data_IF_165129530992
#
_entry.id   IF_165129530992
#
_cell.length_a   1.000
_cell.length_b   1.000
_cell.length_c   1.000
_cell.angle_alpha   90.00
_cell.angle_beta   90.00
_cell.angle_gamma   90.00
#
_symmetry.space_group_name_H-M   'P 1'
#
loop_
_entity.id
_entity.type
_entity.pdbx_description
1 polymer ?
#
# COMPACT_ATOMS: atom_id res chain seq x y z
N UNK A 1 -22.05 4.64 -63.98
CA UNK A 1 -23.03 5.04 -64.64
C UNK A 1 -24.10 5.29 -64.58
N UNK A 2 -24.96 6.66 -64.34
CA UNK A 2 -24.48 7.66 -65.08
C UNK A 2 -25.34 8.92 -64.59
N UNK A 3 -24.82 9.83 -64.38
CA UNK A 3 -25.32 11.43 -63.85
C UNK A 3 -26.41 11.92 -62.95
N UNK A 4 -26.25 13.11 -62.15
CA UNK A 4 -26.98 14.07 -62.23
C UNK A 4 -28.21 14.71 -62.69
N UNK A 5 -29.22 15.28 -62.39
CA UNK A 5 -29.01 16.75 -62.87
C UNK A 5 -29.42 17.73 -61.55
N UNK A 6 -28.84 18.68 -60.85
CA UNK A 6 -28.87 20.01 -60.87
C UNK A 6 -30.31 20.80 -60.65
N UNK A 7 -30.07 21.73 -59.79
CA UNK A 7 -31.00 23.17 -59.29
C UNK A 7 -32.16 22.98 -59.41
N UNK A 8 -33.03 23.35 -58.10
CA UNK A 8 -33.82 24.16 -58.39
C UNK A 8 -34.25 25.23 -57.21
N UNK A 9 -34.29 26.64 -56.68
CA UNK A 9 -34.18 27.74 -55.67
C UNK A 9 -35.09 27.27 -55.31
N UNK A 10 -35.50 27.60 -54.36
CA UNK A 10 -37.38 27.56 -53.24
C UNK A 10 -36.86 28.48 -52.09
N UNK A 11 -37.03 30.03 -51.88
CA UNK A 11 -37.72 30.49 -50.80
C UNK A 11 -37.11 30.31 -49.84
N UNK A 12 -36.77 31.56 -48.81
CA UNK A 12 -36.52 31.47 -46.96
C UNK A 12 -38.10 31.80 -46.71
N UNK A 13 -38.91 31.02 -45.98
CA UNK A 13 -39.82 31.54 -45.07
C UNK A 13 -39.32 31.23 -43.45
N UNK A 14 -39.09 32.32 -43.00
CA UNK A 14 -38.73 32.48 -41.38
C UNK A 14 -39.60 31.91 -40.67
N UNK A 15 -39.54 30.91 -39.88
CA UNK A 15 -40.47 30.35 -38.60
C UNK A 15 -39.38 31.18 -37.39
N UNK A 16 -39.43 31.94 -36.66
CA UNK A 16 -38.57 32.55 -35.00
C UNK A 16 -38.96 31.31 -34.18
N UNK A 17 -38.44 30.21 -34.05
CA UNK A 17 -38.45 30.05 -32.81
C UNK A 17 -37.75 30.46 -31.45
N UNK A 18 -38.31 31.09 -30.47
CA UNK A 18 -37.46 31.67 -29.59
C UNK A 18 -36.89 30.67 -29.04
N UNK A 19 -35.16 30.66 -28.39
CA UNK A 19 -34.58 29.89 -27.29
C UNK A 19 -35.04 30.90 -25.91
N UNK A 20 -34.90 29.71 -25.28
CA UNK A 20 -34.83 30.58 -24.00
C UNK A 20 -33.54 31.11 -23.77
N UNK A 21 -33.28 32.03 -23.30
CA UNK A 21 -32.38 32.78 -22.85
C UNK A 21 -31.43 32.14 -21.59
N UNK A 22 -30.14 32.44 -21.76
CA UNK A 22 -29.35 32.06 -21.34
C UNK A 22 -29.21 32.44 -20.03
N UNK A 23 -29.38 32.06 -18.89
CA UNK A 23 -28.94 32.78 -17.58
C UNK A 23 -27.42 33.10 -17.16
N UNK A 24 -27.12 34.30 -17.09
CA UNK A 24 -26.07 35.08 -16.80
C UNK A 24 -25.43 34.67 -16.10
N UNK A 25 -23.97 33.81 -16.05
CA UNK A 25 -23.47 33.69 -14.56
C UNK A 25 -22.86 35.20 -13.66
N UNK A 26 -23.64 35.11 -12.32
CA UNK A 26 -23.47 36.14 -11.41
C UNK A 26 -21.85 36.49 -11.33
N UNK A 27 -21.22 37.91 -11.50
CA UNK A 27 -20.29 38.15 -11.55
C UNK A 27 -19.65 37.91 -9.53
N UNK A 28 -18.36 37.46 -9.77
CA UNK A 28 -17.46 36.99 -9.06
C UNK A 28 -17.40 38.09 -7.44
N UNK A 29 -17.25 37.47 -6.27
CA UNK A 29 -16.83 38.71 -5.78
C UNK A 29 -15.41 39.10 -5.63
N UNK A 30 -14.94 40.72 -5.22
CA UNK A 30 -13.47 40.77 -5.47
C UNK A 30 -12.77 40.68 -4.17
N UNK A 31 -11.28 40.06 -4.16
CA UNK A 31 -10.99 40.09 -2.99
C UNK A 31 -10.65 41.38 -1.99
N UNK A 32 -11.45 41.54 -1.06
CA UNK A 32 -11.32 42.37 0.52
C UNK A 32 -11.69 43.66 0.29
N UNK A 33 -13.06 42.67 1.02
CA UNK A 33 -13.96 43.45 2.07
C UNK A 33 -14.75 42.88 3.25
N UNK A 34 -14.39 42.34 4.39
CA UNK A 34 -14.70 41.69 5.16
C UNK A 34 -14.01 42.00 6.41
N UNK A 35 -13.18 43.14 6.63
CA UNK A 35 -12.76 43.94 7.55
C UNK A 35 -13.58 45.27 8.19
N UNK A 36 -15.03 44.92 8.94
CA UNK A 36 -15.22 45.80 10.25
C UNK A 36 -16.22 45.20 11.03
N UNK A 37 -15.85 44.53 12.11
CA UNK A 37 -16.25 44.29 13.49
C UNK A 37 -17.33 44.40 13.75
N UNK A 38 -18.03 43.66 14.49
CA UNK A 38 -18.98 43.18 15.36
C UNK A 38 -18.80 43.39 17.15
N UNK A 39 -18.68 44.47 17.43
CA UNK A 39 -18.18 44.77 18.84
C UNK A 39 -19.52 43.99 19.92
N UNK A 40 -19.40 42.20 19.88
CA UNK A 40 -19.98 42.27 21.08
C UNK A 40 -19.77 40.78 21.10
N UNK A 41 -18.50 40.35 21.72
CA UNK A 41 -17.70 39.03 21.74
C UNK A 41 -18.01 38.89 23.41
N UNK A 42 -18.58 38.29 24.27
CA UNK A 42 -17.97 38.19 25.78
C UNK A 42 -16.40 38.29 26.07
N UNK A 43 -15.81 38.23 26.93
CA UNK A 43 -14.32 38.44 27.01
C UNK A 43 -13.96 37.03 27.72
N UNK A 44 -13.25 36.22 26.66
CA UNK A 44 -12.85 35.03 27.17
C UNK A 44 -12.77 34.56 28.95
N UNK A 45 -13.39 33.67 29.23
CA UNK A 45 -12.83 33.06 30.87
C UNK A 45 -11.31 32.76 30.86
N UNK A 46 -10.68 33.35 31.42
CA UNK A 46 -9.73 32.62 32.28
C UNK A 46 -10.40 31.23 33.18
N UNK A 47 -9.36 30.94 32.89
CA UNK A 47 -8.87 29.24 33.58
C UNK A 47 -9.59 28.26 32.83
N UNK A 48 -9.08 27.80 31.28
CA UNK A 48 -8.67 26.68 30.99
C UNK A 48 -7.39 26.29 31.43
N UNK A 49 -6.67 25.35 32.30
CA UNK A 49 -5.63 25.00 32.32
C UNK A 49 -5.56 23.82 31.15
N UNK A 50 -4.40 24.67 30.03
CA UNK A 50 -4.23 23.47 29.21
C UNK A 50 -3.83 22.32 29.93
N UNK A 51 -3.45 20.97 30.00
CA UNK A 51 -3.10 19.93 31.08
C UNK A 51 -1.91 19.62 30.31
N UNK A 52 -1.12 20.26 31.12
CA UNK A 52 0.08 19.47 30.67
C UNK A 52 0.50 18.42 30.83
N UNK A 53 0.39 17.59 30.10
CA UNK A 53 0.51 15.80 29.73
C UNK A 53 2.03 15.41 31.01
N UNK A 54 1.53 15.22 32.02
CA UNK A 54 2.91 14.18 33.05
C UNK A 54 2.82 13.23 32.41
N UNK A 55 4.16 12.26 32.76
CA UNK A 55 4.69 11.23 32.25
C UNK A 55 3.78 9.63 32.61
N UNK A 56 2.85 10.01 32.99
CA UNK A 56 2.38 9.21 33.90
C UNK A 56 1.10 8.48 33.56
N UNK A 57 0.44 8.51 32.36
CA UNK A 57 -0.35 8.42 31.39
C UNK A 57 -0.43 6.63 31.02
N UNK A 58 0.73 6.58 30.53
CA UNK A 58 1.30 4.97 29.99
C UNK A 58 1.74 4.00 30.85
N UNK A 59 1.13 4.06 31.71
CA UNK A 59 1.43 2.57 33.06
C UNK A 59 -0.09 1.61 33.28
N UNK A 60 -0.65 1.22 32.36
CA UNK A 60 -1.78 0.49 32.34
C UNK A 60 -0.82 -0.75 32.00
N UNK A 61 -0.67 -1.44 33.43
CA UNK A 61 -0.24 -3.18 33.08
C UNK A 61 -0.42 -3.88 32.24
N UNK A 62 0.09 -4.26 31.23
CA UNK A 62 -0.93 -5.37 29.80
C UNK A 62 -0.42 -6.31 30.24
N UNK A 63 -1.65 -6.94 31.12
CA UNK A 63 -1.78 -8.44 31.38
C UNK A 63 -1.10 -9.61 30.34
N UNK A 64 0.18 -10.48 30.26
CA UNK A 64 0.97 -10.89 29.28
C UNK A 64 -0.41 -12.08 29.09
N UNK A 65 -0.60 -11.87 27.92
CA UNK A 65 -1.23 -12.89 26.88
C UNK A 65 0.06 -13.62 26.86
N UNK A 66 -0.29 -14.95 27.25
CA UNK A 66 0.83 -16.29 26.30
C UNK A 66 1.89 -15.96 25.57
N UNK A 67 3.17 -16.30 25.55
CA UNK A 67 4.43 -16.09 24.47
C UNK A 67 3.86 -17.11 23.50
N UNK A 68 4.36 -16.56 22.06
CA UNK A 68 4.17 -16.52 20.99
C UNK A 68 2.69 -16.83 20.27
N UNK A 69 3.30 -15.88 19.49
CA UNK A 69 2.05 -15.60 18.16
C UNK A 69 2.90 -15.44 16.72
N UNK A 70 2.47 -16.44 15.58
CA UNK A 70 3.91 -16.87 14.52
C UNK A 70 4.25 -15.71 14.02
N UNK A 71 5.63 -16.43 14.01
CA UNK A 71 6.98 -15.18 13.34
C UNK A 71 6.11 -15.55 12.43
N UNK A 72 5.73 -14.13 11.30
CA UNK A 72 5.42 -14.10 9.89
C UNK A 72 6.54 -15.11 9.19
N UNK A 73 8.05 -15.54 9.84
CA UNK A 73 9.01 -16.18 9.19
C UNK A 73 8.43 -17.64 9.37
N UNK A 74 7.78 -18.28 10.32
CA UNK A 74 7.20 -19.89 10.47
C UNK A 74 5.92 -19.50 9.94
N UNK A 75 4.87 -18.69 9.64
CA UNK A 75 4.18 -18.82 8.93
C UNK A 75 4.53 -18.94 7.06
N UNK A 76 5.75 -18.10 6.41
CA UNK A 76 5.83 -18.15 5.34
C UNK A 76 6.67 -19.49 4.90
N UNK A 77 7.53 -20.49 6.29
CA UNK A 77 8.29 -21.33 6.02
C UNK A 77 7.35 -22.31 6.78
N UNK A 78 6.62 -22.42 7.18
CA UNK A 78 5.45 -23.87 7.19
C UNK A 78 6.56 -25.05 8.24
N UNK A 79 6.53 -25.93 7.72
CA UNK A 79 7.79 -26.72 8.14
C UNK A 79 8.62 -26.96 7.05
N UNK A 80 8.74 -26.55 6.56
CA UNK A 80 10.30 -26.00 5.36
C UNK A 80 11.55 -26.57 6.28
N UNK A 81 11.85 -27.52 6.59
CA UNK A 81 12.98 -28.49 6.58
C UNK A 81 14.29 -28.22 5.35
N UNK A 82 13.69 -27.74 4.16
CA UNK A 82 14.61 -27.45 2.99
C UNK A 82 15.78 -26.40 3.05
N UNK A 83 17.28 -26.72 3.66
CA UNK A 83 18.19 -25.76 3.34
C UNK A 83 18.48 -26.21 2.17
N UNK A 84 18.89 -24.71 1.09
CA UNK A 84 19.84 -25.17 0.18
C UNK A 84 21.42 -24.96 -0.08
N UNK A 85 22.05 -25.99 -0.32
CA UNK A 85 23.33 -26.38 -0.36
C UNK A 85 24.30 -25.25 -1.34
N UNK A 86 24.18 -23.77 -1.27
CA UNK A 86 24.93 -23.38 -1.73
C UNK A 86 26.32 -22.72 -0.54
N UNK A 87 27.62 -23.11 -1.45
CA UNK A 87 28.79 -22.11 -1.11
C UNK A 87 28.60 -20.84 -0.45
N UNK A 88 29.32 -21.07 0.71
CA UNK A 88 28.96 -19.55 1.38
C UNK A 88 29.18 -18.41 0.77
N UNK A 89 30.02 -18.41 0.41
CA UNK A 89 30.80 -17.46 -0.11
C UNK A 89 29.86 -16.79 -1.95
N UNK A 90 28.64 -17.98 -2.14
CA UNK A 90 27.98 -17.29 -3.16
C UNK A 90 26.36 -17.28 -2.61
N UNK A 91 25.86 -17.40 -1.21
CA UNK A 91 25.06 -17.05 -1.27
C UNK A 91 24.31 -15.69 -1.11
N UNK A 92 23.61 -15.31 -1.56
CA UNK A 92 23.27 -13.84 -2.21
C UNK A 92 23.15 -13.26 -1.04
N UNK A 93 22.73 -11.75 -0.96
CA UNK A 93 22.34 -11.19 -0.45
C UNK A 93 20.81 -10.61 -0.91
N UNK A 94 19.92 -11.30 0.29
CA UNK A 94 18.57 -11.17 -0.28
C UNK A 94 17.76 -10.18 0.15
N UNK A 95 17.94 -9.73 0.79
CA UNK A 95 17.67 -8.30 1.50
C UNK A 95 17.98 -7.23 0.39
N UNK A 96 19.24 -6.99 -0.12
CA UNK A 96 19.73 -5.77 -0.82
C UNK A 96 19.09 -6.36 -1.93
N UNK A 97 18.58 -7.74 -2.64
CA UNK A 97 18.37 -8.01 -3.95
C UNK A 97 16.35 -7.61 -3.92
N UNK A 98 15.76 -7.42 -2.78
CA UNK A 98 14.60 -6.90 -2.39
C UNK A 98 14.91 -5.15 -2.38
N UNK A 99 15.35 -4.71 -1.79
CA UNK A 99 15.76 -3.42 -1.64
C UNK A 99 15.92 -2.59 -3.85
N UNK A 100 16.66 -3.81 -3.71
CA UNK A 100 17.21 -3.06 -5.53
C UNK A 100 15.98 -3.20 -6.18
N UNK A 101 15.24 -4.08 -6.12
CA UNK A 101 13.86 -4.38 -7.13
C UNK A 101 12.79 -3.36 -6.74
N UNK A 102 12.62 -2.70 -5.24
CA UNK A 102 12.04 -1.84 -4.87
C UNK A 102 12.49 -0.16 -5.56
N UNK A 103 13.42 -0.22 -5.02
CA UNK A 103 14.31 1.18 -5.91
C UNK A 103 14.26 0.99 -7.40
N UNK A 104 14.39 0.44 -8.31
CA UNK A 104 14.30 0.20 -9.61
C UNK A 104 12.58 0.15 -10.25
N UNK A 105 11.92 0.10 -9.16
CA UNK A 105 9.98 0.14 -9.58
C UNK A 105 9.78 1.74 -8.80
N UNK A 106 10.60 1.95 -7.97
CA UNK A 106 10.33 3.68 -7.32
C UNK A 106 10.94 4.53 -8.53
N UNK A 107 12.38 4.20 -8.85
CA UNK A 107 12.89 4.75 -10.21
C UNK A 107 11.75 4.67 -11.23
N UNK A 108 12.08 3.83 -11.65
CA UNK A 108 10.63 3.83 -13.17
C UNK A 108 9.19 4.75 -12.74
N UNK A 109 9.02 4.56 -10.96
CA UNK A 109 7.07 5.20 -11.19
C UNK A 109 7.37 6.70 -11.29
N UNK A 110 8.80 7.07 -10.31
CA UNK A 110 9.03 8.63 -10.57
C UNK A 110 9.44 9.24 -11.62
N UNK A 111 10.05 8.49 -12.61
CA UNK A 111 10.26 8.99 -13.68
C UNK A 111 9.44 9.60 -15.18
N UNK A 112 8.40 8.59 -14.53
CA UNK A 112 7.37 8.80 -15.05
C UNK A 112 6.03 9.49 -15.07
N UNK A 113 5.85 9.46 -13.54
CA UNK A 113 4.59 10.33 -12.71
C UNK A 113 5.50 10.40 -11.15
N UNK A 114 6.12 11.79 -11.33
CA UNK A 114 7.02 12.04 -10.27
C UNK A 114 5.83 12.40 -8.67
N UNK A 115 4.99 12.17 -8.80
CA UNK A 115 4.28 11.92 -7.54
C UNK A 115 3.67 10.67 -7.20
N UNK A 116 4.11 9.48 -8.19
CA UNK A 116 3.68 8.18 -8.03
C UNK A 116 3.89 7.73 -6.48
N UNK A 117 2.79 7.64 -5.69
CA UNK A 117 3.02 6.66 -4.36
C UNK A 117 3.38 5.42 -4.28
N UNK A 118 4.78 5.06 -3.60
CA UNK A 118 5.55 3.78 -3.60
C UNK A 118 5.16 3.59 -1.73
N UNK A 119 4.43 2.29 -1.68
CA UNK A 119 4.15 1.69 -0.18
C UNK A 119 4.61 0.41 0.00
N UNK A 120 5.08 0.01 0.74
CA UNK A 120 5.53 -1.61 1.22
C UNK A 120 4.90 -1.67 2.12
N UNK A 121 4.04 -3.26 1.72
CA UNK A 121 3.46 -4.07 3.16
C UNK A 121 4.71 -5.38 3.51
N UNK A 122 4.57 -4.80 4.75
CA UNK A 122 6.18 -5.97 5.43
C UNK A 122 7.61 -4.88 4.79
N UNK A 123 8.31 -6.17 5.03
CA UNK A 123 9.63 -5.59 5.20
C UNK A 123 10.44 -4.53 5.78
N UNK A 124 9.69 -4.92 6.93
CA UNK A 124 10.14 -3.45 7.60
C UNK A 124 11.69 -3.70 8.21
N UNK A 125 12.48 -4.46 8.42
CA UNK A 125 13.83 -4.72 8.38
C UNK A 125 14.69 -4.51 7.21
N UNK A 126 13.98 -4.23 6.14
CA UNK A 126 14.84 -3.60 4.98
C UNK A 126 15.24 -2.25 5.53
N UNK A 127 14.55 -1.75 6.43
CA UNK A 127 15.29 -0.28 6.62
C UNK A 127 16.51 0.03 6.64
N UNK A 128 16.97 -1.11 7.65
CA UNK A 128 18.63 -1.04 8.11
C UNK A 128 19.35 -2.03 7.29
N UNK A 129 20.47 -2.02 7.09
CA UNK A 129 21.65 -2.86 7.05
C UNK A 129 21.55 -3.80 8.48
N UNK A 130 20.97 -5.34 8.24
CA UNK A 130 21.01 -5.77 9.24
C UNK A 130 22.57 -7.15 9.64
N UNK A 131 22.63 -7.63 10.89
CA UNK A 131 23.54 -8.40 11.03
C UNK A 131 24.04 -9.71 10.82
N UNK A 132 22.88 -9.78 9.66
CA UNK A 132 23.15 -11.03 8.60
C UNK A 132 23.91 -10.68 7.24
N UNK A 133 23.43 -9.35 7.04
CA UNK A 133 24.15 -9.20 6.11
C UNK A 133 25.34 -8.62 6.20
N UNK A 134 25.97 -7.78 7.52
CA UNK A 134 27.13 -7.74 8.10
C UNK A 134 28.15 -8.88 7.91
N UNK A 135 27.71 -10.09 8.59
CA UNK A 135 28.08 -11.56 8.28
C UNK A 135 28.67 -12.16 7.27
N UNK A 136 27.72 -12.11 6.57
CA UNK A 136 27.27 -12.44 5.11
C UNK A 136 28.89 -11.87 3.79
N UNK A 137 28.67 -10.37 4.37
CA UNK A 137 29.80 -9.62 3.62
C UNK A 137 31.14 -9.83 4.44
N UNK A 138 31.61 -10.24 5.50
CA UNK A 138 32.34 -10.75 5.89
C UNK A 138 33.02 -11.89 5.68
N UNK A 139 32.24 -12.70 5.19
CA UNK A 139 32.65 -14.34 5.05
C UNK A 139 32.72 -14.04 3.51
N UNK A 140 32.05 -13.39 2.46
CA UNK A 140 33.07 -12.82 1.08
C UNK A 140 33.67 -12.23 1.14
N UNK A 141 34.93 -11.72 1.82
CA UNK A 141 36.05 -10.45 2.06
C UNK A 141 37.17 -11.78 1.73
N UNK A 142 37.83 -11.28 0.58
CA UNK A 142 39.37 -11.73 0.15
C UNK A 142 39.85 -11.61 0.87
N UNK A 143 40.88 -12.87 1.38
CA UNK A 143 41.81 -13.37 2.07
C UNK A 143 42.99 -12.15 2.05
N UNK A 144 42.71 -11.86 1.09
CA UNK A 144 43.89 -10.99 0.83
C UNK A 144 43.63 -9.09 0.77
N UNK A 145 42.49 -9.03 1.30
CA UNK A 145 41.86 -7.47 1.08
C UNK A 145 42.53 -6.87 2.54
N UNK A 146 43.54 -6.18 1.97
CA UNK A 146 44.20 -5.14 2.57
C UNK A 146 43.21 -3.78 3.17
N UNK A 147 42.25 -3.88 2.24
CA UNK A 147 41.30 -2.68 2.31
C UNK A 147 40.70 -2.60 4.07
N UNK A 148 40.96 -1.42 4.44
CA UNK A 148 40.50 -1.17 5.53
C UNK A 148 38.83 -0.95 6.10
N UNK A 149 38.59 -1.76 7.07
CA UNK A 149 37.20 -2.43 7.62
C UNK A 149 36.32 -1.04 7.54
N UNK A 150 36.35 -0.58 6.76
CA UNK A 150 35.50 1.22 6.38
C UNK A 150 34.35 1.37 5.26
N UNK A 151 34.63 0.09 4.18
CA UNK A 151 33.14 -0.08 3.17
C UNK A 151 32.21 -0.66 3.35
N UNK A 152 32.12 -1.48 4.69
CA UNK A 152 30.61 -2.55 5.27
C UNK A 152 30.08 -1.60 6.05
N UNK A 153 28.82 -1.43 5.84
CA UNK A 153 28.32 -0.85 6.83
C UNK A 153 27.77 -1.63 8.10
N UNK A 154 28.13 -1.13 9.15
CA UNK A 154 27.87 -1.77 10.22
C UNK A 154 26.46 -2.08 10.66
N UNK A 155 25.72 -3.22 11.39
CA UNK A 155 25.05 -3.46 11.54
C UNK A 155 24.20 -2.39 12.04
N UNK A 156 22.73 -2.64 11.94
CA UNK A 156 21.85 -1.20 12.39
C UNK A 156 21.98 -0.44 11.84
N UNK A 157 22.86 0.24 10.77
CA UNK A 157 22.56 1.17 9.76
C UNK A 157 21.75 1.65 8.90
N UNK A 158 21.21 2.96 9.06
CA UNK A 158 19.85 3.04 7.98
C UNK A 158 20.10 3.28 6.92
N UNK A 159 19.44 2.51 5.40
CA UNK A 159 19.19 2.40 4.40
C UNK A 159 18.73 3.54 3.78
N UNK A 160 19.29 4.62 3.98
CA UNK A 160 18.87 6.36 3.68
C UNK A 160 18.01 6.21 2.22
N UNK A 161 19.47 5.63 1.16
CA UNK A 161 18.46 5.34 -0.20
C UNK A 161 17.31 4.62 -0.45
N UNK A 162 17.08 3.98 -0.27
CA UNK A 162 16.20 2.74 0.26
C UNK A 162 14.97 3.26 0.74
N UNK A 163 15.13 3.84 1.65
CA UNK A 163 13.66 4.35 2.74
C UNK A 163 13.09 5.71 2.20
N UNK A 164 14.35 6.69 1.15
CA UNK A 164 13.83 7.49 0.17
C UNK A 164 12.98 7.31 -1.46
N UNK A 165 13.22 5.66 -1.58
CA UNK A 165 12.49 4.85 -2.45
C UNK A 165 11.17 4.74 -1.90
N UNK A 166 10.58 5.22 -1.06
CA UNK A 166 9.02 4.63 -0.80
C UNK A 166 8.44 6.08 -0.24
N UNK A 167 6.91 6.41 0.03
CA UNK A 167 6.47 6.94 0.81
C UNK A 167 5.74 6.70 1.69
N UNK A 168 5.62 5.20 1.90
CA UNK A 168 4.92 4.57 3.23
C UNK A 168 5.23 3.10 3.34
N UNK A 169 5.01 2.68 4.51
CA UNK A 169 5.01 1.37 5.01
C UNK A 169 3.80 0.79 5.57
N UNK A 170 3.29 -0.14 5.44
CA UNK A 170 2.20 -0.60 6.34
C UNK A 170 2.41 -2.30 6.92
N UNK A 171 2.50 -2.26 8.37
CA UNK A 171 2.58 -2.66 9.38
C UNK A 171 1.40 -3.74 9.18
N UNK A 172 2.03 -5.43 9.50
CA UNK A 172 0.80 -6.31 9.44
C UNK A 172 0.85 -6.71 11.05
N UNK A 173 -0.54 -6.22 11.63
CA UNK A 173 -0.88 -6.17 13.13
C UNK A 173 -0.07 -5.14 14.21
N UNK A 174 -0.32 -3.96 14.15
CA UNK A 174 0.14 -3.21 15.06
C UNK A 174 -0.43 -2.58 16.24
N UNK A 175 -1.95 -2.67 16.43
CA UNK A 175 -2.88 -2.25 17.26
C UNK A 175 -3.41 -3.99 18.03
N UNK A 176 -3.67 -4.67 17.06
CA UNK A 176 -4.35 -6.22 17.31
C UNK A 176 -3.25 -7.29 18.02
N UNK A 177 -2.41 -7.12 16.96
CA UNK A 177 -1.13 -8.05 16.94
C UNK A 177 0.10 -7.70 17.90
N UNK A 178 0.35 -9.07 18.48
CA UNK A 178 2.19 -7.90 19.58
C UNK A 178 3.31 -7.84 18.37
N UNK A 179 3.05 -7.29 17.35
CA UNK A 179 4.35 -6.44 16.60
C UNK A 179 4.31 -4.99 17.57
N UNK A 180 5.73 -5.25 18.10
CA UNK A 180 6.27 -3.85 18.83
C UNK A 180 7.50 -3.80 17.27
N UNK A 181 7.47 -3.05 17.18
CA UNK A 181 8.35 -2.08 15.67
C UNK A 181 8.63 -1.11 17.15
N UNK A 182 10.30 -1.43 17.00
CA UNK A 182 10.63 -0.64 17.85
C UNK A 182 11.15 0.99 17.89
N UNK A 183 10.88 1.65 19.21
CA UNK A 183 10.54 2.88 19.13
C UNK A 183 11.49 4.07 18.04
N UNK A 184 12.99 3.59 17.77
CA UNK A 184 13.73 4.11 17.31
C UNK A 184 13.86 3.96 16.11
N UNK A 185 12.80 3.20 15.47
CA UNK A 185 12.83 2.63 13.94
C UNK A 185 11.51 3.55 13.79
N UNK A 186 10.06 3.43 14.43
CA UNK A 186 9.33 5.02 14.28
C UNK A 186 9.75 5.63 14.66
N UNK A 187 10.84 5.99 14.63
CA UNK A 187 11.72 7.47 15.14
C UNK A 187 12.23 7.83 13.52
N UNK A 188 12.83 6.96 13.11
CA UNK A 188 13.89 7.17 11.70
C UNK A 188 12.82 7.34 11.01
N UNK A 189 11.44 6.63 10.89
CA UNK A 189 10.67 6.96 9.72
C UNK A 189 9.93 8.08 9.79
N UNK A 190 9.30 9.01 11.34
CA UNK A 190 9.11 10.23 11.08
C UNK A 190 10.09 11.09 10.65
N UNK A 191 11.39 11.16 10.80
CA UNK A 191 12.64 11.61 10.69
C UNK A 191 12.52 11.64 8.43
N UNK A 192 12.33 10.65 7.89
CA UNK A 192 12.67 10.42 6.35
C UNK A 192 11.11 10.76 6.00
N UNK A 193 10.03 11.59 6.94
CA UNK A 193 8.63 11.57 6.35
C UNK A 193 7.78 10.32 5.85
N UNK A 194 8.44 9.61 5.76
CA UNK A 194 7.67 7.94 5.52
C UNK A 194 6.06 8.44 6.51
N UNK A 195 4.92 7.62 5.87
CA UNK A 195 3.69 7.36 6.08
C UNK A 195 3.60 6.29 6.20
N UNK A 196 3.40 6.19 8.03
CA UNK A 196 3.09 4.80 9.11
C UNK A 196 1.69 4.48 8.52
N UNK A 197 1.30 2.80 8.13
CA UNK A 197 -0.18 2.61 8.08
C UNK A 197 0.10 0.95 8.46
N UNK A 198 -1.40 0.92 9.05
CA UNK A 198 -1.53 -0.52 9.68
C UNK A 198 -2.10 -1.11 9.20
N UNK A 199 -2.44 -2.74 9.08
CA UNK A 199 -3.58 -3.74 8.78
C UNK A 199 -3.76 -4.90 9.79
N UNK A 200 -4.79 -4.20 10.93
CA UNK A 200 -5.22 -4.62 11.65
C UNK A 200 -6.23 -6.13 11.95
N UNK A 201 -6.10 -7.52 12.03
CA UNK A 201 -7.05 -8.30 11.98
C UNK A 201 -7.28 -8.55 14.10
N UNK A 202 -8.85 -7.63 14.65
CA UNK A 202 -8.90 -7.14 15.52
C UNK A 202 -10.22 -8.26 16.18
N UNK A 203 -10.03 -8.59 17.23
CA UNK A 203 -11.61 -9.27 17.86
C UNK A 203 -12.07 -8.27 17.90
N UNK A 204 -14.01 -7.97 17.61
CA UNK A 204 -14.70 -7.06 17.10
C UNK A 204 -14.64 -5.83 18.22
N UNK A 205 -14.37 -6.54 19.72
CA UNK A 205 -14.15 -5.90 20.91
C UNK A 205 -13.53 -4.59 20.80
N UNK A 206 -12.10 -4.58 19.74
CA UNK A 206 -11.19 -4.46 20.33
C UNK A 206 -11.14 -2.97 19.04
N UNK A 207 -11.71 -3.66 18.24
CA UNK A 207 -11.76 -2.77 16.57
C UNK A 207 -12.09 -1.23 17.00
N UNK A 208 -13.25 -0.51 17.47
CA UNK A 208 -13.24 0.27 18.03
C UNK A 208 -11.77 1.29 18.81
N UNK A 209 -11.29 0.62 19.42
CA UNK A 209 -9.85 0.96 20.26
C UNK A 209 -8.58 0.99 19.35
N UNK A 210 -8.61 0.01 18.54
CA UNK A 210 -7.27 -0.08 17.40
C UNK A 210 -7.30 1.53 16.51
N UNK A 211 -8.56 1.54 16.09
CA UNK A 211 -9.34 3.13 15.32
C UNK A 211 -8.90 3.96 16.11
N UNK A 212 -9.14 4.46 17.10
CA UNK A 212 -8.67 5.55 18.30
C UNK A 212 -7.07 5.56 18.32
N UNK A 213 -6.59 4.55 18.78
CA UNK A 213 -4.94 4.10 18.99
C UNK A 213 -4.50 4.49 17.65
N UNK A 214 -4.49 4.09 16.68
CA UNK A 214 -4.09 4.45 15.24
C UNK A 214 -4.12 6.40 15.38
N UNK A 215 -5.08 6.54 15.37
CA UNK A 215 -5.40 8.27 15.26
C UNK A 215 -4.53 8.88 16.04
N UNK A 216 -4.42 8.23 17.32
CA UNK A 216 -3.95 8.99 18.08
C UNK A 216 -2.18 8.95 17.88
N UNK A 217 -1.81 8.08 17.44
CA UNK A 217 -0.36 7.62 17.07
C UNK A 217 -0.12 8.62 15.72
N UNK A 218 -0.91 9.10 14.70
CA UNK A 218 -1.08 9.74 13.57
C UNK A 218 -0.31 8.41 12.72
N UNK A 219 -1.03 7.25 12.53
CA UNK A 219 -0.82 5.51 11.93
C UNK A 219 -2.09 5.48 11.35
N UNK A 220 -2.14 5.19 10.15
CA UNK A 220 -3.44 5.32 9.44
C UNK A 220 -3.86 3.79 8.93
N UNK A 221 -4.63 3.60 9.91
CA UNK A 221 -5.02 2.05 10.32
C UNK A 221 -6.34 1.61 9.21
N UNK A 222 -6.31 0.26 8.18
CA UNK A 222 -7.56 -0.59 8.17
C UNK A 222 -7.41 -1.57 9.15
N UNK A 223 -8.86 -1.42 10.08
CA UNK A 223 -8.82 -2.80 11.05
C UNK A 223 -10.24 -3.50 10.70
N UNK A 224 -10.36 -5.15 10.55
CA UNK A 224 -11.31 -5.57 10.47
C UNK A 224 -11.35 -6.61 11.60
N UNK A 225 -12.58 -7.75 11.62
CA UNK A 225 -12.96 -8.17 12.50
C UNK A 225 -12.60 -9.57 11.92
N UNK A 226 -12.02 -9.94 11.23
CA UNK A 226 -11.56 -11.19 10.34
C UNK A 226 -10.71 -12.18 10.89
N UNK A 227 -10.58 -11.93 12.39
CA UNK A 227 -9.13 -13.26 12.67
C UNK A 227 -9.70 -14.20 12.46
N UNK A 228 -8.69 -15.14 12.10
CA UNK A 228 -8.86 -16.58 11.57
C UNK A 228 -10.04 -17.09 10.38
N UNK A 229 -9.91 -16.12 9.84
CA UNK A 229 -10.88 -16.00 8.45
C UNK A 229 -10.24 -16.96 7.57
N UNK A 230 -10.84 -17.50 7.17
CA UNK A 230 -10.14 -18.52 5.52
C UNK A 230 -9.69 -16.98 4.94
N UNK A 231 -8.10 -17.22 4.36
CA UNK A 231 -7.50 -16.39 3.63
C UNK A 231 -7.93 -16.37 2.38
N UNK A 232 -9.01 -16.81 1.53
CA UNK A 232 -10.02 -16.28 0.38
C UNK A 232 -10.77 -15.39 1.12
N UNK A 233 -11.24 -14.90 2.24
CA UNK A 233 -12.36 -14.32 2.50
C UNK A 233 -11.70 -12.85 3.27
N UNK A 234 -10.26 -12.51 3.48
CA UNK A 234 -9.63 -11.70 4.15
C UNK A 234 -9.65 -10.77 2.68
N UNK A 235 -9.73 -9.28 3.22
CA UNK A 235 -9.91 -8.05 2.54
C UNK A 235 -11.51 -8.37 1.72
N UNK A 236 -12.03 -9.13 1.87
CA UNK A 236 -13.61 -9.39 0.67
C UNK A 236 -14.66 -8.22 1.25
N UNK A 237 -14.70 -7.58 2.77
CA UNK A 237 -15.97 -6.75 3.13
C UNK A 237 -15.28 -5.35 2.73
N UNK A 238 -16.42 -4.54 2.48
CA UNK A 238 -16.78 -2.92 2.63
C UNK A 238 -17.57 -2.61 3.77
N UNK A 239 -16.90 -2.14 4.52
CA UNK A 239 -18.06 -2.01 5.34
C UNK A 239 -18.67 -0.70 5.42
N UNK A 240 -20.31 -0.68 5.72
CA UNK A 240 -21.61 0.11 5.57
C UNK A 240 -21.10 1.41 6.58
N UNK A 241 -20.09 0.63 7.73
CA UNK A 241 -20.06 1.91 8.56
C UNK A 241 -18.68 3.18 7.67
N UNK A 242 -19.36 4.59 8.21
CA UNK A 242 -18.33 5.66 8.17
C UNK A 242 -16.98 5.30 8.66
N UNK A 243 -15.92 5.32 7.89
CA UNK A 243 -14.76 5.51 8.17
C UNK A 243 -14.28 6.49 9.88
N UNK A 244 -13.77 6.03 10.61
CA UNK A 244 -13.28 6.58 11.72
C UNK A 244 -11.86 6.83 12.36
N UNK A 245 -11.09 7.91 11.99
CA UNK A 245 -11.97 9.47 12.00
C UNK A 245 -12.45 9.57 10.07
N UNK A 246 -13.15 10.26 10.00
CA UNK A 246 -14.06 10.28 8.82
C UNK A 246 -13.62 11.77 8.41
N UNK A 247 -12.72 12.48 6.99
CA UNK A 247 -12.41 13.21 6.65
C UNK A 247 -12.83 13.62 5.94
N UNK A 248 -13.63 15.21 5.11
CA UNK A 248 -14.08 15.85 4.63
C UNK A 248 -13.27 16.12 3.35
N UNK A 249 -11.65 16.68 3.88
CA UNK A 249 -10.98 17.09 2.93
C UNK A 249 -10.51 16.31 1.42
N UNK A 250 -10.29 17.18 0.48
CA UNK A 250 -9.38 16.31 -0.30
C UNK A 250 -8.32 16.07 0.34
N UNK A 251 -7.41 14.58 0.01
CA UNK A 251 -6.23 13.88 -0.16
C UNK A 251 -5.43 14.00 -1.52
N UNK A 252 -4.48 14.45 -1.88
CA UNK A 252 -3.60 14.96 -3.01
C UNK A 252 -2.68 13.88 -2.37
N UNK A 253 -1.82 13.62 -1.36
CA UNK A 253 -0.97 12.85 -1.07
C UNK A 253 -0.76 12.16 0.23
N UNK A 254 -0.28 11.62 0.52
CA UNK A 254 -0.22 10.03 1.43
C UNK A 254 -0.13 10.74 2.88
N UNK A 255 0.75 11.28 2.78
CA UNK A 255 0.60 12.33 4.40
C UNK A 255 -0.74 12.81 4.68
N UNK A 256 -1.35 13.12 4.04
CA UNK A 256 -2.59 13.74 4.20
C UNK A 256 -3.89 13.12 5.03
N UNK A 257 -3.61 11.75 4.72
CA UNK A 257 -4.35 10.45 4.60
C UNK A 257 -4.89 10.47 6.10
N UNK A 258 -5.85 10.11 6.70
CA UNK A 258 -6.79 9.58 7.83
C UNK A 258 -7.09 8.43 8.25
N UNK A 259 -7.41 7.64 7.15
CA UNK A 259 -7.77 6.61 7.24
C UNK A 259 -7.89 5.57 6.08
N UNK A 260 -7.99 4.60 5.90
CA UNK A 260 -8.04 3.74 4.80
C UNK A 260 -9.24 2.42 5.20
N UNK A 261 -9.32 2.37 3.85
CA UNK A 261 -10.17 0.52 3.74
C UNK A 261 -8.59 0.07 2.25
N UNK A 262 -8.53 -1.12 2.91
CA UNK A 262 -7.86 -2.51 1.59
C UNK A 262 -8.92 -3.54 1.75
N UNK A 263 -9.34 -3.59 0.15
CA UNK A 263 -10.34 -5.00 -0.90
C UNK A 263 -10.01 -5.12 -2.11
N UNK A 264 -9.05 -6.64 -1.52
CA UNK A 264 -8.45 -7.50 -2.62
C UNK A 264 -9.22 -8.12 -3.00
N UNK A 265 -10.01 -9.04 -2.05
CA UNK A 265 -11.23 -10.17 -2.59
C UNK A 265 -12.01 -9.88 -3.24
N UNK A 266 -12.34 -9.63 -4.36
CA UNK A 266 -13.86 -9.27 -5.44
C UNK A 266 -14.59 -10.21 -5.06
N UNK A 267 -14.56 -11.86 -4.87
CA UNK A 267 -15.29 -12.72 -5.15
C UNK A 267 -16.61 -13.04 -4.42
N UNK A 268 -17.14 -12.15 -3.10
CA UNK A 268 -18.09 -11.74 -2.20
C UNK A 268 -18.97 -11.01 -3.67
N UNK A 269 -18.86 -10.14 -4.37
CA UNK A 269 -19.53 -9.25 -5.65
C UNK A 269 -19.71 -10.30 -6.94
N UNK A 270 -21.33 -10.03 -6.86
CA UNK A 270 -22.01 -10.53 -8.70
C UNK A 270 -20.93 -9.60 -9.70
N UNK A 271 -21.21 -8.61 -9.75
CA UNK A 271 -20.29 -8.16 -10.62
C UNK A 271 -19.27 -7.05 -10.50
N UNK A 272 -18.40 -6.56 -11.44
CA UNK A 272 -17.56 -5.66 -11.28
C UNK A 272 -17.79 -4.56 -10.78
N UNK A 273 -19.37 -3.71 -11.55
CA UNK A 273 -19.57 -2.66 -11.75
C UNK A 273 -20.08 -2.87 -9.68
N UNK A 274 -20.57 -3.56 -9.35
CA UNK A 274 -21.20 -3.70 -8.41
C UNK A 274 -20.59 -3.72 -6.90
N UNK A 275 -19.03 -4.25 -7.42
CA UNK A 275 -17.99 -4.00 -6.38
C UNK A 275 -17.49 -2.40 -6.17
N UNK A 276 -17.34 -2.27 -7.39
CA UNK A 276 -17.10 -0.63 -8.17
C UNK A 276 -18.08 0.46 -7.34
N UNK A 277 -19.37 0.34 -7.25
CA UNK A 277 -20.20 1.08 -6.62
C UNK A 277 -20.21 0.96 -5.61
N UNK A 278 -19.96 -0.24 -4.60
CA UNK A 278 -19.62 -0.24 -3.47
C UNK A 278 -18.54 0.28 -2.53
N UNK A 279 -17.63 0.35 -3.71
CA UNK A 279 -16.09 1.18 -2.98
C UNK A 279 -16.18 2.80 -3.20
N UNK A 280 -17.12 3.04 -4.05
CA UNK A 280 -17.74 4.76 -4.46
C UNK A 280 -18.45 5.11 -3.31
N UNK A 281 -19.37 4.24 -3.13
CA UNK A 281 -19.81 4.81 -1.71
C UNK A 281 -19.24 4.87 -0.27
N UNK A 282 -17.96 4.60 -0.28
CA UNK A 282 -17.24 4.68 0.95
C UNK A 282 -16.40 6.11 0.91
N UNK A 283 -16.07 6.59 2.29
CA UNK A 283 -15.68 8.02 2.24
C UNK A 283 -14.53 8.23 2.85
N UNK A 284 -13.26 6.59 2.60
CA UNK A 284 -11.56 6.52 3.19
C UNK A 284 -10.89 7.35 2.16
N UNK A 285 -10.11 7.92 2.98
CA UNK A 285 -8.64 9.06 2.26
C UNK A 285 -7.87 7.74 1.15
N UNK A 286 -7.57 6.29 1.71
CA UNK A 286 -6.63 5.83 1.06
C UNK A 286 -7.95 4.60 0.48
N UNK A 287 -7.83 4.16 -0.78
CA UNK A 287 -8.10 2.77 -0.97
C UNK A 287 -7.19 1.95 -1.60
N UNK A 288 -6.91 0.79 -0.78
CA UNK A 288 -5.94 -0.07 -1.55
C UNK A 288 -6.68 -1.31 -2.16
N UNK A 289 -6.77 -1.26 -3.67
CA UNK A 289 -7.66 -2.75 -3.73
C UNK A 289 -6.40 -3.12 -5.02
N UNK A 290 -7.42 -4.20 -5.50
CA UNK A 290 -6.75 -5.07 -6.62
C UNK A 290 -6.83 -4.37 -8.56
N UNK A 291 -6.02 -4.61 -9.43
CA UNK A 291 -6.22 -4.13 -10.37
C UNK A 291 -7.08 -4.78 -11.52
N UNK A 292 -7.53 -5.75 -10.74
CA UNK A 292 -8.08 -6.89 -11.38
C UNK A 292 -9.49 -7.40 -10.65
N UNK A 293 -10.46 -7.50 -11.73
CA UNK A 293 -12.14 -8.11 -10.45
C UNK A 293 -12.03 -9.81 -11.23
N UNK A 294 -11.88 -10.56 -10.37
CA UNK A 294 -11.88 -12.03 -9.88
C UNK A 294 -9.96 -12.38 -10.82
N UNK A 295 -9.16 -11.77 -10.38
CA UNK A 295 -8.09 -11.65 -10.62
C UNK A 295 -7.68 -12.22 -11.79
N UNK A 296 -8.49 -11.88 -13.26
CA UNK A 296 -7.74 -11.68 -14.52
C UNK A 296 -8.91 -10.72 -15.08
N UNK A 297 -9.63 -10.03 -14.93
CA UNK A 297 -10.83 -9.14 -15.76
C UNK A 297 -10.06 -7.69 -15.02
N UNK A 298 -9.10 -6.94 -16.15
CA UNK A 298 -8.48 -5.93 -15.76
C UNK A 298 -9.86 -4.62 -15.36
N UNK A 299 -8.98 -3.72 -14.47
CA UNK A 299 -9.97 -2.20 -14.37
C UNK A 299 -9.76 -1.32 -15.60
N UNK A 300 -10.20 -0.67 -16.05
CA UNK A 300 -10.37 0.24 -16.72
C UNK A 300 -9.32 2.06 -16.46
N UNK A 301 -9.03 2.61 -16.90
CA UNK A 301 -8.35 4.40 -16.35
C UNK A 301 -10.02 4.88 -16.02
N UNK A 302 -10.98 4.90 -16.47
CA UNK A 302 -11.88 5.32 -16.18
C UNK A 302 -12.89 4.99 -14.90
N UNK A 303 -12.69 3.33 -14.66
CA UNK A 303 -12.98 2.61 -13.06
C UNK A 303 -12.20 3.04 -12.48
N UNK A 304 -10.98 3.12 -12.39
CA UNK A 304 -10.00 3.67 -11.49
C UNK A 304 -10.12 5.43 -11.16
N UNK A 305 -10.29 6.34 -12.15
CA UNK A 305 -10.32 7.84 -12.24
C UNK A 305 -11.82 8.25 -11.20
N UNK A 306 -12.96 7.36 -11.76
CA UNK A 306 -14.18 7.14 -10.34
C UNK A 306 -14.23 6.99 -9.22
N UNK A 307 -13.15 5.98 -9.02
CA UNK A 307 -12.75 5.81 -7.31
C UNK A 307 -11.94 6.68 -7.19
N UNK A 308 -11.49 7.65 -7.49
CA UNK A 308 -10.59 8.83 -6.69
C UNK A 308 -11.20 9.54 -5.93
N UNK A 309 -12.36 9.80 -6.55
CA UNK A 309 -13.75 10.28 -5.80
C UNK A 309 -14.10 9.88 -4.13
N UNK A 310 -14.26 10.22 -3.29
CA UNK A 310 -15.01 9.96 -1.55
C UNK A 310 -16.66 9.86 -2.21
N UNK A 311 -17.50 9.39 -1.41
CA UNK A 311 -19.12 9.32 -1.66
C UNK A 311 -19.61 10.57 -1.60
N UNK A 312 -18.73 11.64 -0.62
CA UNK A 312 -19.07 12.87 -0.52
C UNK A 312 -18.35 13.92 -1.24
N UNK A 313 -17.99 13.56 -2.30
CA UNK A 313 -17.13 13.72 -3.52
C UNK A 313 -15.86 14.42 -3.42
N UNK A 314 -15.08 14.79 -1.84
CA UNK A 314 -14.00 15.28 -2.42
C UNK A 314 -12.72 14.18 -2.62
N UNK A 315 -12.05 14.75 -3.09
CA UNK A 315 -10.66 13.74 -3.45
C UNK A 315 -10.31 12.68 -2.69
N UNK A 316 -9.97 11.66 -3.08
CA UNK A 316 -9.04 10.27 -2.38
C UNK A 316 -7.60 9.75 -2.99
N UNK A 317 -6.87 9.15 -2.44
CA UNK A 317 -5.59 8.40 -3.27
C UNK A 317 -6.24 6.83 -3.52
N UNK A 318 -6.24 6.18 -4.84
CA UNK A 318 -6.42 4.62 -5.13
C UNK A 318 -5.22 4.25 -5.06
N UNK A 319 -4.63 3.03 -4.97
CA UNK A 319 -3.35 2.56 -4.54
C UNK A 319 -3.86 0.72 -4.83
N UNK A 320 -3.30 0.61 -6.04
CA UNK A 320 -3.36 -0.90 -6.30
C UNK A 320 -2.52 -1.81 -5.60
N UNK A 321 -2.69 -2.88 -5.14
CA UNK A 321 -1.78 -4.02 -4.64
C UNK A 321 -1.39 -5.04 -5.46
N UNK A 322 0.17 -4.80 -5.55
CA UNK A 322 1.10 -5.44 -5.98
C UNK A 322 1.96 -6.63 -5.25
N UNK A 323 1.59 -8.09 -5.86
CA UNK A 323 2.73 -9.08 -4.75
C UNK A 323 3.90 -8.93 -5.44
N UNK A 324 5.34 -8.95 -4.86
CA UNK A 324 6.42 -9.04 -5.67
C UNK A 324 7.43 -9.86 -5.67
N UNK A 325 6.77 -10.74 -4.02
CA UNK A 325 7.44 -11.85 -3.96
C UNK A 325 6.86 -12.91 -3.97
N UNK A 326 5.98 -13.26 -4.28
CA UNK A 326 4.67 -14.60 -4.67
C UNK A 326 4.44 -14.43 -5.80
N UNK A 327 3.76 -15.22 -6.32
CA UNK A 327 3.04 -15.88 -7.42
C UNK A 327 1.56 -16.08 -6.64
N UNK A 328 0.18 -15.92 -7.61
CA UNK A 328 -0.41 -16.32 -7.57
C UNK A 328 -1.09 -16.97 -8.96
N UNK A 329 -2.25 -18.43 -8.52
CA UNK A 329 -2.43 -19.07 -9.40
C UNK A 329 -4.06 -18.77 -10.20
N UNK A 330 -4.32 -17.64 -9.42
CA UNK A 330 -5.61 -17.03 -10.24
C UNK A 330 -5.27 -15.60 -10.98
N UNK A 331 -3.98 -15.41 -11.04
CA UNK A 331 -4.03 -13.82 -11.53
C UNK A 331 -4.06 -14.37 -13.17
N UNK A 332 -3.83 -13.14 -13.66
CA UNK A 332 -3.91 -12.95 -15.04
C UNK A 332 -2.31 -13.37 -16.01
N UNK A 333 -1.65 -13.58 -15.18
CA UNK A 333 0.06 -13.51 -15.62
C UNK A 333 0.08 -15.53 -15.58
N UNK A 334 -0.81 -16.09 -14.73
CA UNK A 334 -0.57 -17.03 -14.95
C UNK A 334 -0.64 -17.93 -15.74
N UNK A 335 0.35 -19.12 -16.35
CA UNK A 335 -0.57 -19.74 -17.80
C UNK A 335 -1.07 -21.10 -17.47
N UNK A 336 -1.30 -21.84 -17.92
CA UNK A 336 -1.86 -23.00 -18.07
C UNK A 336 -0.27 -24.08 -18.02
N UNK A 337 -0.29 -24.65 -17.48
CA UNK A 337 0.47 -25.98 -16.84
C UNK A 337 1.93 -25.69 -15.75
N UNK A 338 1.73 -24.27 -15.57
CA UNK A 338 2.90 -23.71 -14.54
C UNK A 338 2.30 -24.52 -12.62
N UNK A 339 3.70 -24.59 -12.48
CA UNK A 339 3.13 -25.14 -10.54
C UNK A 339 4.71 -25.08 -10.51
N UNK A 340 5.06 -25.68 -9.50
CA UNK A 340 6.36 -25.91 -8.69
C UNK A 340 6.94 -26.58 -9.58
N UNK A 341 8.47 -25.98 -9.96
CA UNK A 341 9.60 -26.39 -10.79
C UNK A 341 9.17 -26.16 -12.09
N UNK A 342 7.38 -25.86 -12.66
CA UNK A 342 8.00 -25.05 -14.06
C UNK A 342 6.77 -24.16 -13.91
N UNK A 343 7.28 -23.30 -14.30
CA UNK A 343 8.74 -22.29 -14.66
C UNK A 343 9.80 -22.80 -13.07
N UNK A 344 11.01 -22.63 -13.27
CA UNK A 344 12.01 -23.01 -12.50
C UNK A 344 12.27 -21.89 -11.31
N UNK A 345 11.45 -20.68 -11.58
CA UNK A 345 11.57 -19.43 -10.51
C UNK A 345 9.88 -20.15 -9.51
N UNK A 346 9.28 -20.89 -9.68
CA UNK A 346 8.76 -21.35 -9.03
C UNK A 346 8.71 -21.98 -7.71
N UNK A 347 9.06 -22.15 -6.80
CA UNK A 347 10.08 -23.33 -5.98
C UNK A 347 9.17 -23.73 -5.43
N UNK A 348 8.02 -23.53 -4.37
CA UNK A 348 6.67 -23.97 -3.56
C UNK A 348 5.66 -23.27 -3.64
N UNK A 349 4.80 -23.89 -3.04
CA UNK A 349 3.52 -23.65 -2.67
C UNK A 349 3.63 -22.56 -1.18
N UNK A 350 3.08 -21.74 -1.57
CA UNK A 350 3.08 -21.25 0.13
C UNK A 350 2.08 -21.68 0.45
N UNK A 351 2.03 -22.03 1.81
CA UNK A 351 0.90 -22.81 2.72
C UNK A 351 -0.02 -22.06 3.87
N UNK A 352 0.46 -20.72 3.82
CA UNK A 352 -0.24 -19.98 4.28
C UNK A 352 -1.19 -19.26 4.04
N UNK A 353 -1.46 -19.54 2.41
CA UNK A 353 -2.11 -19.00 1.74
C UNK A 353 -2.64 -19.77 0.17
N UNK A 354 -3.26 -20.47 0.71
CA UNK A 354 -3.23 -21.53 -1.00
C UNK A 354 -4.09 -20.45 -2.16
N UNK A 355 -3.25 -21.56 -2.87
CA UNK A 355 -2.91 -21.22 -4.60
C UNK A 355 -1.93 -19.76 -4.50
N UNK A 356 -1.05 -19.40 -3.85
CA UNK A 356 0.01 -18.58 -4.04
C UNK A 356 1.31 -19.60 -3.57
N UNK A 357 2.15 -19.18 -4.49
CA UNK A 357 3.34 -19.90 -4.33
C UNK A 357 4.74 -19.14 -4.30
N UNK A 358 5.78 -19.78 -3.98
CA UNK A 358 7.03 -18.96 -3.21
C UNK A 358 7.56 -19.12 -4.78
N UNK A 359 8.38 -17.87 -4.81
CA UNK A 359 9.38 -17.46 -6.10
C UNK A 359 10.62 -17.25 -6.32
N UNK A 360 11.51 -17.45 -6.82
CA UNK A 360 12.64 -16.32 -7.30
C UNK A 360 12.21 -15.23 -7.71
N UNK A 361 12.22 -14.23 -6.72
CA UNK A 361 11.82 -13.26 -6.75
C UNK A 361 12.92 -12.17 -7.41
N UNK A 362 13.85 -12.54 -7.31
CA UNK A 362 14.75 -11.72 -7.93
C UNK A 362 15.06 -12.24 -9.58
N UNK A 363 14.44 -13.61 -9.88
CA UNK A 363 14.57 -14.37 -11.35
C UNK A 363 14.32 -12.94 -12.25
N UNK A 364 14.83 -13.20 -13.58
CA UNK A 364 14.31 -12.29 -14.76
C UNK A 364 13.08 -12.33 -15.09
N UNK A 365 12.45 -13.32 -15.36
CA UNK A 365 11.42 -13.75 -15.68
C UNK A 365 10.20 -13.41 -14.92
N UNK A 366 10.48 -13.56 -13.61
CA UNK A 366 9.40 -13.03 -12.52
C UNK A 366 9.45 -11.53 -12.34
N UNK A 367 10.67 -10.65 -12.60
CA UNK A 367 10.85 -9.46 -12.10
C UNK A 367 10.45 -8.30 -13.51
N UNK A 368 10.07 -9.55 -14.95
CA UNK A 368 9.73 -8.75 -15.92
C UNK A 368 8.02 -9.11 -15.87
N UNK A 369 7.47 -10.31 -15.64
CA UNK A 369 6.46 -10.52 -15.12
C UNK A 369 5.81 -8.89 -14.45
N UNK A 370 6.27 -9.16 -12.83
CA UNK A 370 5.84 -8.00 -11.94
C UNK A 370 6.10 -6.09 -12.90
N UNK A 371 7.36 -6.46 -13.59
CA UNK A 371 7.64 -5.14 -13.94
C UNK A 371 6.32 -4.34 -15.52
N UNK A 372 5.86 -5.38 -15.89
CA UNK A 372 4.93 -5.43 -16.74
C UNK A 372 3.27 -5.04 -16.25
N UNK A 373 3.33 -5.34 -15.01
CA UNK A 373 1.89 -5.54 -13.60
C UNK A 373 2.30 -4.15 -13.64
N UNK A 374 3.07 -3.47 -13.14
CA UNK A 374 3.26 -2.40 -12.22
C UNK A 374 3.05 -1.18 -13.34
N UNK A 375 4.14 -1.64 -14.56
CA UNK A 375 3.58 -0.87 -15.73
C UNK A 375 2.18 -0.08 -16.33
N UNK A 376 1.31 -1.61 -16.44
CA UNK A 376 -0.01 -1.47 -16.74
C UNK A 376 -0.81 -0.88 -15.75
N UNK A 377 -0.14 -0.80 -14.20
CA UNK A 377 -1.42 -0.70 -13.09
C UNK A 377 -1.08 1.07 -13.17
N UNK A 378 -0.24 1.66 -13.55
CA UNK A 378 0.38 2.79 -13.97
C UNK A 378 -0.63 3.64 -14.77
N UNK A 379 -0.61 2.72 -16.17
CA UNK A 379 -1.66 3.00 -17.00
C UNK A 379 -3.07 3.18 -16.63
N UNK A 380 -3.22 2.39 -15.79
CA UNK A 380 -4.91 2.29 -15.32
C UNK A 380 -5.21 3.89 -14.43
N UNK A 381 -3.80 4.61 -14.42
CA UNK A 381 -4.20 5.65 -13.68
C UNK A 381 -4.45 5.66 -12.02
N UNK A 382 -3.39 4.52 -11.36
CA UNK A 382 -3.36 4.57 -9.87
C UNK A 382 -2.47 5.62 -9.74
N UNK A 383 -3.13 6.20 -8.08
CA UNK A 383 -2.51 7.48 -7.85
C UNK A 383 -1.03 6.75 -7.08
N UNK A 384 -0.60 4.86 -6.64
CA UNK A 384 0.45 4.61 -6.09
C UNK A 384 0.28 3.13 -6.26
N UNK A 385 1.23 2.60 -5.62
CA UNK A 385 1.17 0.85 -5.84
C UNK A 385 1.63 0.42 -3.99
N UNK A 386 1.01 -0.33 -3.62
CA UNK A 386 1.12 -0.97 -2.79
C UNK A 386 2.03 -2.21 -2.92
N UNK A 387 3.29 -2.50 -2.90
CA UNK A 387 4.12 -3.71 -3.10
C UNK A 387 3.94 -4.84 -2.00
N UNK A 388 3.32 -5.62 -2.12
CA UNK A 388 3.33 -6.63 -1.20
C UNK A 388 4.03 -8.13 -1.23
N UNK A 389 4.48 -8.77 -0.11
CA UNK A 389 5.50 -9.98 -0.48
C UNK A 389 6.58 -9.49 -0.89
N UNK A 390 6.95 -8.29 0.06
CA UNK A 390 8.21 -7.48 0.61
C UNK A 390 9.04 -9.05 1.64
N UNK A 391 8.52 -9.35 1.79
CA UNK A 391 8.91 -10.19 3.59
C UNK A 391 9.34 -11.99 2.83
N UNK A 392 8.60 -11.68 1.80
CA UNK A 392 9.49 -13.22 0.73
C UNK A 392 11.17 -13.34 0.93
N UNK A 393 12.24 -12.51 0.86
CA UNK A 393 13.17 -12.57 0.98
C UNK A 393 13.71 -13.41 2.41
N UNK A 394 12.91 -13.57 3.38
CA UNK A 394 12.96 -14.59 4.69
C UNK A 394 12.72 -15.36 4.58
N UNK A 395 12.20 -16.37 3.52
CA UNK A 395 11.85 -17.36 3.04
C UNK A 395 13.79 -17.80 2.74
N UNK A 396 14.23 -17.32 2.29
CA UNK A 396 15.26 -17.28 1.21
C UNK A 396 16.34 -17.34 2.62
N UNK A 397 16.44 -16.07 3.18
CA UNK A 397 17.91 -16.46 4.37
C UNK A 397 17.31 -17.52 5.19
N UNK A 398 16.50 -17.95 5.37
CA UNK A 398 16.63 -19.11 6.18
C UNK A 398 16.70 -19.96 5.70
N UNK A 399 16.26 -20.78 3.95
CA UNK A 399 17.10 -21.81 3.61
C UNK A 399 18.40 -21.58 2.94
N UNK A 400 18.85 -20.46 3.16
CA UNK A 400 20.54 -20.29 3.30
C UNK A 400 21.19 -19.85 4.49
N UNK A 401 21.10 -20.74 5.73
CA UNK A 401 21.74 -20.26 6.82
C UNK A 401 23.16 -20.16 6.83
N UNK A 402 23.85 -19.28 6.98
CA UNK A 402 25.41 -18.67 6.83
C UNK A 402 26.52 -19.30 7.92
N UNK A 403 25.20 -19.57 9.60
CA UNK A 403 25.80 -20.40 10.41
C UNK A 403 25.75 -21.72 11.25
#
# INVERSE_FOLDING_TARGET
MSRFPIFGAAVLLGCALALPAAAQPAPEPEPGALLEGDQNLPPPRANDEVPQLTPEAASGEIKPLPPELPDRTKDLLGDTTTILDIPLDRIPNYRDRMRTMIEDLSNYARGRTPGFTLVTFGGFELLRWSQREYDLAELKRPENATAAADTTPPAGYFMRQYMQSIDGYILDGFFCAPLRVPAEDVAAMREEALKGMSVDHCPPELVADAFRSAAGSGIVAHVDSDIGMDPERQFGRIPEARPVPENPKSVERLGDARNMLINLNTRPYETKDAWLAALGETNHDVLVITGFFNGDKALTAEEVRRLKYKKLGARRLVLAWLDIGFASDDKYYWKRGWGVGNPTWVTAFDRAWPGHYQVEFWNPAWKSIVGQTFAGLMDLGFDGIVLAGVDGYRLWEFMTPIN
#
